data_IF_252442579050
#
_entry.id   IF_252442579050
#
_cell.length_a   1.000
_cell.length_b   1.000
_cell.length_c   1.000
_cell.angle_alpha   90.00
_cell.angle_beta   90.00
_cell.angle_gamma   90.00
#
_symmetry.space_group_name_H-M   'P 1'
#
loop_
_entity.id
_entity.type
_entity.pdbx_description
1 polymer ?
#
# COMPACT_ATOMS: atom_id res chain seq x y z
N UNK A 1 3.04 4.24 -9.76
CA UNK A 1 3.52 5.45 -10.09
C UNK A 1 3.09 6.34 -8.87
N UNK A 2 4.23 7.88 -8.72
CA UNK A 2 3.71 8.71 -7.96
C UNK A 2 1.99 8.74 -7.85
N UNK A 3 1.60 8.63 -6.52
CA UNK A 3 0.30 8.81 -6.37
C UNK A 3 0.42 10.53 -6.73
N UNK A 4 -0.62 11.15 -7.88
CA UNK A 4 -0.12 12.78 -7.95
C UNK A 4 -0.51 14.13 -6.97
N UNK A 5 -1.76 13.18 -5.54
CA UNK A 5 -1.66 13.74 -4.52
C UNK A 5 -0.30 13.85 -4.19
N UNK A 6 0.41 12.82 -3.73
CA UNK A 6 1.53 12.98 -2.81
C UNK A 6 2.97 14.24 -3.59
N UNK A 7 2.66 14.33 -4.61
CA UNK A 7 3.55 15.27 -5.15
C UNK A 7 3.41 16.51 -4.96
N UNK A 8 1.53 16.77 -5.07
CA UNK A 8 0.91 17.94 -5.01
C UNK A 8 1.41 18.42 -3.33
N UNK A 9 0.91 17.57 -2.64
CA UNK A 9 1.34 17.74 -1.53
C UNK A 9 2.71 17.99 -0.84
N UNK A 10 3.81 17.34 -1.63
CA UNK A 10 5.12 18.08 -1.30
C UNK A 10 5.48 19.11 -1.92
N UNK A 11 5.10 20.19 -2.85
CA UNK A 11 4.90 21.58 -3.82
C UNK A 11 4.11 22.43 -2.63
N UNK A 12 2.69 21.78 -2.41
CA UNK A 12 2.14 22.87 -1.81
C UNK A 12 2.81 23.60 -0.13
N UNK A 13 3.62 22.05 0.46
CA UNK A 13 4.36 21.87 1.37
C UNK A 13 5.64 23.14 1.52
N UNK A 14 6.16 23.13 0.19
CA UNK A 14 7.70 24.22 -0.42
C UNK A 14 6.93 25.30 -0.43
N UNK A 15 6.22 25.30 -1.29
CA UNK A 15 5.61 27.13 -1.57
C UNK A 15 5.24 27.96 -0.34
N UNK A 16 4.61 26.83 0.72
CA UNK A 16 4.49 27.45 2.06
C UNK A 16 5.54 27.53 2.55
N UNK A 17 6.49 26.85 3.11
CA UNK A 17 7.93 26.55 4.00
C UNK A 17 9.11 27.68 3.46
N UNK A 18 9.19 27.30 1.49
CA UNK A 18 10.39 27.95 0.87
C UNK A 18 11.40 27.33 1.60
N UNK A 19 11.51 26.70 2.14
CA UNK A 19 12.70 25.69 3.35
C UNK A 19 12.77 24.13 3.06
N UNK A 20 13.81 23.34 2.21
CA UNK A 20 13.62 22.26 2.38
C UNK A 20 13.47 21.51 3.63
N UNK A 21 14.08 22.12 4.06
CA UNK A 21 14.27 21.13 6.23
C UNK A 21 12.81 21.68 6.71
N UNK A 22 12.12 22.74 6.66
CA UNK A 22 11.15 23.04 6.77
C UNK A 22 9.83 22.33 6.22
N UNK A 23 9.79 21.80 5.03
CA UNK A 23 8.87 21.21 3.91
C UNK A 23 9.33 19.92 4.60
N UNK A 24 10.34 19.34 5.10
CA UNK A 24 10.70 17.95 5.41
C UNK A 24 9.85 17.54 6.63
N UNK A 25 9.90 18.72 7.91
CA UNK A 25 9.42 18.69 9.01
C UNK A 25 7.60 18.86 8.71
N UNK A 26 7.42 19.26 8.04
CA UNK A 26 5.60 19.81 7.85
C UNK A 26 5.51 18.14 7.22
N UNK A 27 5.69 17.51 5.82
CA UNK A 27 5.25 16.46 5.42
C UNK A 27 5.69 15.40 6.73
N UNK A 28 5.81 15.68 8.01
CA UNK A 28 6.07 14.73 9.02
C UNK A 28 7.15 14.06 8.68
N UNK A 29 8.30 14.26 8.48
CA UNK A 29 9.50 14.14 8.60
C UNK A 29 10.78 14.76 9.72
N UNK A 30 10.88 13.96 10.57
CA UNK A 30 11.74 14.19 11.53
C UNK A 30 12.75 14.40 11.03
N UNK A 31 13.65 15.79 11.01
CA UNK A 31 15.11 15.87 11.23
C UNK A 31 15.70 15.45 11.84
N UNK A 32 16.81 15.17 11.70
CA UNK A 32 18.19 14.13 12.81
C UNK A 32 18.23 15.22 14.44
N UNK A 33 17.71 15.94 14.49
CA UNK A 33 17.82 17.06 15.71
C UNK A 33 16.58 17.74 15.73
N UNK A 34 15.72 17.36 16.96
CA UNK A 34 15.08 17.85 18.00
C UNK A 34 14.02 17.00 18.71
N UNK A 35 13.79 17.71 19.99
CA UNK A 35 13.00 16.97 20.86
C UNK A 35 12.61 15.08 21.60
N UNK A 36 13.20 14.72 22.47
CA UNK A 36 12.69 13.42 23.40
C UNK A 36 11.84 13.29 23.42
N UNK A 37 10.64 12.50 22.77
CA UNK A 37 9.59 12.55 23.42
C UNK A 37 8.69 11.37 21.93
N UNK A 38 8.62 11.74 20.73
CA UNK A 38 7.82 11.69 19.61
C UNK A 38 8.40 10.27 18.82
N UNK A 39 7.77 9.32 18.96
CA UNK A 39 8.43 8.01 18.19
C UNK A 39 8.62 8.38 16.96
N UNK A 40 9.71 8.42 16.19
CA UNK A 40 10.12 8.86 14.77
C UNK A 40 9.98 7.78 14.02
N UNK A 41 8.68 7.68 13.16
CA UNK A 41 8.89 6.99 11.82
C UNK A 41 9.95 7.27 10.90
N UNK A 42 11.17 6.38 10.69
CA UNK A 42 11.74 6.76 9.46
C UNK A 42 11.01 6.60 7.95
N UNK A 43 11.44 7.91 7.38
CA UNK A 43 11.05 7.71 5.54
C UNK A 43 11.52 6.57 4.94
N UNK A 44 10.18 6.22 4.33
CA UNK A 44 10.70 5.15 3.22
C UNK A 44 11.55 5.38 2.56
N UNK A 45 12.87 4.66 1.76
CA UNK A 45 13.27 5.27 0.29
C UNK A 45 12.14 5.72 -0.81
N UNK A 46 11.53 5.01 -0.73
CA UNK A 46 9.89 4.97 -2.08
C UNK A 46 9.46 6.59 -1.71
N UNK A 47 9.28 7.46 -0.19
CA UNK A 47 9.04 8.55 -0.11
C UNK A 47 9.91 9.23 -0.03
N UNK A 48 11.44 8.73 0.46
CA UNK A 48 12.28 10.15 -0.29
C UNK A 48 12.06 10.86 -1.40
N UNK A 49 12.28 9.58 -2.72
CA UNK A 49 12.37 9.45 -4.01
C UNK A 49 11.07 10.45 -4.44
N UNK A 50 10.20 10.16 -3.75
CA UNK A 50 8.92 11.10 -4.27
C UNK A 50 9.38 12.73 -3.71
N UNK A 51 9.79 12.93 -2.97
CA UNK A 51 10.03 14.15 -2.20
C UNK A 51 11.54 14.61 -3.47
N UNK A 52 12.11 13.93 -3.64
CA UNK A 52 13.32 14.55 -4.60
C UNK A 52 13.07 14.30 -5.90
N UNK A 53 11.88 14.04 -6.57
CA UNK A 53 11.38 13.66 -7.79
C UNK A 53 10.63 14.94 -8.20
N UNK A 54 9.74 15.32 -6.85
CA UNK A 54 9.04 16.88 -7.17
C UNK A 54 9.95 17.73 -7.10
N UNK A 55 10.91 17.61 -6.41
CA UNK A 55 11.94 19.30 -5.57
C UNK A 55 13.14 19.56 -7.19
N UNK A 56 13.13 18.26 -7.55
CA UNK A 56 14.16 18.23 -8.86
C UNK A 56 14.27 19.07 -9.75
N UNK A 57 13.07 20.08 -9.80
CA UNK A 57 12.85 20.68 -11.09
C UNK A 57 13.43 22.65 -10.26
N UNK A 58 13.55 22.81 -8.79
CA UNK A 58 14.31 23.91 -7.89
C UNK A 58 15.49 23.40 -7.76
N UNK A 59 16.06 22.61 -7.02
CA UNK A 59 17.57 21.91 -6.26
C UNK A 59 18.20 20.78 -6.93
N UNK A 60 19.10 20.93 -7.13
CA UNK A 60 20.04 20.16 -7.32
C UNK A 60 19.98 18.51 -6.74
N UNK A 61 19.87 17.32 -7.66
CA UNK A 61 19.71 16.12 -6.81
C UNK A 61 20.81 15.97 -5.70
N UNK A 62 22.01 15.99 -6.35
CA UNK A 62 23.27 15.84 -5.03
C UNK A 62 22.87 16.60 -3.50
N UNK A 63 22.57 17.13 -3.75
CA UNK A 63 22.07 18.37 -2.47
C UNK A 63 20.86 17.96 -2.17
N UNK A 64 19.71 17.36 -2.63
CA UNK A 64 18.27 16.65 -1.78
C UNK A 64 19.22 15.30 -1.35
N UNK A 65 19.93 14.39 -2.07
CA UNK A 65 19.97 12.81 -1.54
C UNK A 65 20.87 13.35 -0.27
N UNK A 66 22.05 14.62 -0.03
CA UNK A 66 22.46 14.71 0.74
C UNK A 66 21.64 15.24 2.31
N UNK A 67 20.30 15.91 1.52
CA UNK A 67 19.38 16.48 2.72
C UNK A 67 18.57 15.56 3.25
N UNK A 68 18.57 14.49 2.30
CA UNK A 68 17.37 13.36 2.76
C UNK A 68 18.26 12.27 3.56
N UNK A 69 19.60 12.03 3.71
CA UNK A 69 20.71 10.98 4.00
C UNK A 69 20.05 10.09 3.20
N UNK A 70 20.17 9.98 1.60
CA UNK A 70 20.12 8.77 0.86
C UNK A 70 21.02 8.53 -0.42
N UNK A 71 21.73 7.78 -0.59
CA UNK A 71 22.80 7.27 -1.33
C UNK A 71 22.48 7.24 -2.95
N UNK A 72 22.73 7.58 -4.02
CA UNK A 72 22.04 7.55 -5.48
C UNK A 72 21.93 6.62 -5.86
N UNK A 73 22.45 5.39 -5.68
CA UNK A 73 22.25 4.00 -5.87
C UNK A 73 20.85 3.77 -5.50
N UNK A 74 20.24 3.68 -4.57
CA UNK A 74 18.84 3.93 -3.43
C UNK A 74 18.10 4.67 -4.41
N UNK A 75 18.09 5.92 -4.43
CA UNK A 75 17.95 6.89 -5.39
C UNK A 75 17.39 6.18 -6.68
N UNK A 76 18.34 5.43 -7.50
CA UNK A 76 17.80 5.19 -9.15
C UNK A 76 17.24 3.82 -9.07
N UNK A 77 17.96 3.01 -7.91
CA UNK A 77 17.02 1.55 -8.03
C UNK A 77 15.33 2.02 -7.64
N UNK A 78 15.05 3.05 -6.99
CA UNK A 78 13.98 2.86 -6.36
C UNK A 78 12.70 3.83 -7.33
N UNK A 79 13.91 4.77 -7.99
CA UNK A 79 13.28 5.52 -9.73
C UNK A 79 12.39 4.55 -10.47
N UNK A 80 14.10 3.18 -10.85
CA UNK A 80 13.22 2.67 -11.80
C UNK A 80 12.75 1.54 -11.20
N UNK A 81 12.36 0.99 -10.04
CA UNK A 81 11.21 0.09 -9.49
C UNK A 81 9.67 0.64 -9.55
N UNK A 82 10.03 2.26 -9.41
CA UNK A 82 8.75 2.81 -9.09
C UNK A 82 7.85 3.10 -10.83
N UNK A 83 9.16 3.17 -11.85
CA UNK A 83 8.99 3.24 -13.11
C UNK A 83 8.18 1.99 -14.01
N UNK A 84 8.85 0.89 -13.18
CA UNK A 84 8.23 -0.62 -14.00
C UNK A 84 6.61 -0.93 -13.74
N UNK A 85 5.88 -0.87 -14.54
CA UNK A 85 5.06 -1.73 -14.38
C UNK A 85 4.45 -2.38 -13.79
N UNK A 86 2.95 -3.07 -13.18
CA UNK A 86 2.52 -3.77 -12.54
C UNK A 86 2.63 -5.18 -13.39
N UNK A 87 3.57 -6.15 -13.35
CA UNK A 87 2.86 -7.30 -13.65
C UNK A 87 2.30 -8.38 -14.00
N UNK A 88 1.20 -8.03 -12.91
CA UNK A 88 -0.43 -8.70 -12.82
C UNK A 88 -1.21 -7.82 -13.09
N UNK A 89 -0.35 -6.41 -13.53
CA UNK A 89 -2.11 -5.63 -13.44
C UNK A 89 -3.06 -6.19 -14.51
N UNK A 90 -3.07 -7.28 -15.37
CA UNK A 90 -4.33 -7.92 -15.95
C UNK A 90 -5.21 -8.71 -15.43
N UNK A 91 -4.35 -9.34 -14.70
CA UNK A 91 -4.65 -10.27 -13.17
C UNK A 91 -5.04 -9.89 -12.60
N UNK A 92 -4.99 -8.68 -12.11
CA UNK A 92 -5.56 -8.16 -10.51
C UNK A 92 -7.26 -8.05 -11.02
N UNK A 93 -7.32 -7.12 -12.19
CA UNK A 93 -8.61 -6.84 -13.04
C UNK A 93 -9.85 -8.05 -12.97
N UNK A 94 -8.87 -9.55 -13.70
CA UNK A 94 -9.92 -10.75 -13.75
C UNK A 94 -9.97 -10.91 -12.50
N UNK A 95 -8.83 -10.96 -11.34
CA UNK A 95 -9.42 -11.54 -9.97
C UNK A 95 -10.34 -10.69 -9.18
N UNK A 96 -10.35 -9.20 -9.93
CA UNK A 96 -11.50 -8.39 -8.88
C UNK A 96 -12.67 -9.04 -9.80
N UNK A 97 -12.88 -8.96 -10.60
CA UNK A 97 -14.01 -9.25 -11.47
C UNK A 97 -14.89 -10.40 -11.60
N UNK A 98 -14.13 -11.57 -11.25
CA UNK A 98 -14.73 -12.42 -10.80
C UNK A 98 -14.81 -12.50 -9.50
N UNK A 99 -14.05 -12.19 -8.55
CA UNK A 99 -14.80 -12.00 -6.91
C UNK A 99 -15.81 -11.07 -6.95
N UNK A 100 -16.18 -9.98 -7.67
CA UNK A 100 -17.53 -9.61 -7.93
C UNK A 100 -18.52 -10.31 -7.73
N UNK A 101 -18.50 -10.99 -9.32
CA UNK A 101 -19.28 -11.85 -10.23
C UNK A 101 -19.45 -12.74 -8.99
N UNK A 102 -18.99 -13.79 -8.29
CA UNK A 102 -19.15 -14.71 -7.70
C UNK A 102 -19.73 -13.97 -6.10
N UNK A 103 -20.07 -12.76 -5.86
CA UNK A 103 -20.47 -12.07 -4.64
C UNK A 103 -20.13 -12.21 -3.71
N UNK A 104 -18.37 -12.08 -3.95
CA UNK A 104 -17.38 -12.10 -3.06
C UNK A 104 -17.60 -13.33 -2.06
N UNK A 105 -17.91 -14.54 -2.33
CA UNK A 105 -17.12 -15.95 -1.68
C UNK A 105 -16.75 -16.87 -2.06
N UNK A 106 -16.06 -16.31 -2.98
CA UNK A 106 -15.12 -17.14 -3.32
C UNK A 106 -13.38 -16.93 -3.19
N UNK A 107 -13.10 -17.94 -2.70
CA UNK A 107 -11.79 -17.16 -1.84
C UNK A 107 -10.77 -17.57 -2.93
N UNK A 108 -9.48 -17.53 -2.56
CA UNK A 108 -7.98 -17.34 -3.83
C UNK A 108 -7.86 -18.88 -4.41
N UNK A 109 -8.24 -20.14 -3.74
CA UNK A 109 -8.58 -21.60 -4.20
C UNK A 109 -9.57 -21.69 -5.39
N UNK A 110 -11.15 -21.20 -5.66
CA UNK A 110 -11.81 -20.85 -6.35
C UNK A 110 -11.24 -20.01 -7.69
N UNK A 111 -11.16 -19.03 -7.15
CA UNK A 111 -10.88 -17.88 -8.12
C UNK A 111 -9.13 -18.82 -8.97
N UNK A 112 -8.38 -18.97 -7.98
CA UNK A 112 -7.19 -19.99 -9.11
C UNK A 112 -7.69 -20.54 -9.95
N UNK A 113 -8.89 -21.91 -10.17
CA UNK A 113 -9.34 -23.00 -10.57
C UNK A 113 -10.30 -22.24 -11.79
N UNK A 114 -10.73 -20.61 -11.72
CA UNK A 114 -11.59 -20.10 -12.88
C UNK A 114 -10.97 -19.64 -14.10
N UNK A 115 -9.47 -18.91 -13.13
CA UNK A 115 -8.25 -18.47 -14.17
C UNK A 115 -7.33 -19.54 -14.84
N UNK A 116 -7.35 -20.53 -14.34
CA UNK A 116 -7.28 -22.03 -14.73
C UNK A 116 -7.91 -22.22 -15.89
N UNK A 117 -9.18 -22.34 -15.64
CA UNK A 117 -10.30 -22.41 -16.85
C UNK A 117 -9.80 -21.43 -18.54
N UNK A 118 -9.73 -20.39 -17.87
CA UNK A 118 -9.85 -19.34 -19.18
C UNK A 118 -7.55 -19.16 -19.64
N UNK A 119 -7.02 -20.71 -19.34
CA UNK A 119 -5.90 -20.52 -19.92
C UNK A 119 -4.62 -19.72 -19.15
N UNK A 120 -5.49 -19.25 -18.02
CA UNK A 120 -3.77 -18.15 -17.18
C UNK A 120 -3.12 -19.19 -16.29
N UNK A 121 -1.69 -19.23 -16.70
CA UNK A 121 -0.91 -20.24 -15.80
C UNK A 121 -0.57 -19.37 -15.01
N UNK A 122 -0.52 -19.48 -13.69
CA UNK A 122 -0.21 -18.78 -12.55
C UNK A 122 -0.34 -19.60 -11.17
N UNK A 123 0.82 -19.55 -10.67
CA UNK A 123 1.05 -20.37 -9.76
C UNK A 123 -0.52 -19.69 -8.32
N UNK A 124 -1.00 -20.83 -7.74
CA UNK A 124 -1.84 -19.94 -6.75
C UNK A 124 -1.34 -19.12 -5.78
N UNK A 125 -0.14 -19.18 -4.92
CA UNK A 125 0.43 -18.47 -4.30
C UNK A 125 0.17 -16.96 -4.76
N UNK A 126 0.57 -16.97 -6.20
CA UNK A 126 0.54 -15.46 -6.51
C UNK A 126 -0.80 -15.28 -6.56
N UNK A 127 -2.38 -15.22 -6.70
CA UNK A 127 -3.19 -15.38 -6.71
C UNK A 127 -3.59 -15.03 -5.30
N UNK A 128 -3.32 -15.69 -4.12
CA UNK A 128 -3.52 -15.64 -2.88
C UNK A 128 -2.89 -13.71 -2.52
N UNK A 129 -1.80 -14.26 -2.72
CA UNK A 129 -0.78 -12.44 -2.49
C UNK A 129 -1.61 -11.26 -3.04
N UNK A 130 -1.96 -11.42 -4.10
CA UNK A 130 -2.54 -10.34 -5.10
C UNK A 130 -4.31 -9.95 -4.36
N UNK A 131 -4.89 -10.91 -4.03
CA UNK A 131 -6.26 -11.20 -3.84
C UNK A 131 -5.70 -10.19 -1.88
N UNK A 132 -4.83 -10.43 -1.54
CA UNK A 132 -4.75 -9.97 0.20
C UNK A 132 -4.26 -8.34 -0.25
N UNK A 133 -2.88 -8.49 -1.32
CA UNK A 133 -2.94 -6.73 -1.63
C UNK A 133 -4.08 -6.23 -1.65
N UNK A 134 -4.97 -6.58 -2.64
CA UNK A 134 -5.97 -5.64 -2.87
C UNK A 134 -7.36 -5.75 -1.98
N UNK A 135 -7.09 -6.41 -0.81
CA UNK A 135 -7.94 -6.62 0.43
C UNK A 135 -9.04 -7.32 -0.11
N UNK A 136 -8.96 -7.88 -0.87
CA UNK A 136 -10.71 -9.46 -1.21
C UNK A 136 -10.24 -10.10 -0.43
N UNK A 137 -10.56 -9.72 1.09
CA UNK A 137 -11.84 -10.89 1.60
C UNK A 137 -13.08 -11.40 1.73
N UNK A 138 -12.89 -12.91 1.28
CA UNK A 138 -14.35 -13.28 1.74
C UNK A 138 -14.76 -13.16 2.78
N UNK A 139 -16.46 -13.26 2.69
CA UNK A 139 -17.10 -13.06 3.65
C UNK A 139 -17.29 -14.41 4.37
N UNK A 140 -16.21 -14.35 5.77
CA UNK A 140 -16.49 -15.86 6.66
C UNK A 140 -17.87 -15.07 7.53
N UNK A 141 -18.88 -16.76 7.25
CA UNK A 141 -19.65 -16.30 9.12
C UNK A 141 -19.10 -16.91 9.46
N UNK A 142 -18.96 -16.65 11.01
CA UNK A 142 -18.67 -17.14 12.11
C UNK A 142 -19.26 -18.15 12.15
N UNK A 143 -18.52 -19.08 12.43
CA UNK A 143 -18.98 -20.41 13.02
C UNK A 143 -18.86 -20.09 14.75
N UNK A 144 -20.26 -20.26 15.48
CA UNK A 144 -20.53 -20.32 16.52
C UNK A 144 -19.70 -21.14 17.06
N UNK A 145 -19.04 -20.98 18.92
CA UNK A 145 -18.28 -21.92 19.21
C UNK A 145 -19.73 -23.05 19.82
N UNK A 146 -18.92 -24.30 19.48
CA UNK A 146 -20.02 -25.64 20.26
C UNK A 146 -20.19 -25.38 21.33
N UNK A 147 -21.49 -25.30 21.64
CA UNK A 147 -21.90 -25.69 23.14
C UNK A 147 -22.98 -26.96 23.01
N UNK A 148 -22.59 -27.63 24.27
CA UNK A 148 -23.69 -28.53 24.40
C UNK A 148 -24.75 -28.26 24.86
N UNK A 149 -24.38 -27.32 25.80
CA UNK A 149 -25.41 -26.80 26.70
C UNK A 149 -26.74 -26.35 25.92
N UNK A 150 -28.08 -26.01 25.56
CA UNK A 150 -28.78 -25.73 24.67
C UNK A 150 -29.52 -24.65 25.63
N UNK A 151 -29.66 -24.33 26.41
CA UNK A 151 -30.13 -23.08 27.32
C UNK A 151 -31.46 -24.09 28.05
N UNK A 152 -31.98 -23.70 28.94
CA UNK A 152 -33.34 -24.42 29.11
C UNK A 152 -34.63 -22.90 28.94
N UNK A 153 -35.38 -23.65 27.43
CA UNK A 153 -36.25 -23.09 26.73
C UNK A 153 -37.57 -22.71 27.86
N UNK A 154 -37.48 -21.54 28.47
CA UNK A 154 -37.94 -20.64 29.17
C UNK A 154 -39.12 -20.07 28.09
N UNK A 155 -40.01 -20.25 27.40
CA UNK A 155 -40.91 -19.91 26.61
C UNK A 155 -41.80 -18.71 27.72
N UNK A 156 -41.12 -17.89 28.03
CA UNK A 156 -42.00 -16.21 28.70
C UNK A 156 -43.05 -16.22 27.08
N UNK A 157 -44.16 -16.88 27.57
CA UNK A 157 -45.41 -16.41 27.01
C UNK A 157 -46.24 -15.56 28.18
N UNK A 158 -45.97 -14.24 28.41
CA UNK A 158 -46.90 -13.47 28.63
C UNK A 158 -46.80 -12.00 27.82
#
# INVERSE_FOLDING_TARGET
MFTYEKRIQALQAYEKTKSIKKTIRILGYPCIKQDPGVALIPLSNREKVVIIDALRSKYSLPFLLKSLDMANSSYYYQKHSMQREDKYKSVRKLTKKYFVEYKKRYGYRRIYGLLKRDGIILSEKVIHQLMKQEKLQVMMTKKKSYSSYQGENYSSRC
#
